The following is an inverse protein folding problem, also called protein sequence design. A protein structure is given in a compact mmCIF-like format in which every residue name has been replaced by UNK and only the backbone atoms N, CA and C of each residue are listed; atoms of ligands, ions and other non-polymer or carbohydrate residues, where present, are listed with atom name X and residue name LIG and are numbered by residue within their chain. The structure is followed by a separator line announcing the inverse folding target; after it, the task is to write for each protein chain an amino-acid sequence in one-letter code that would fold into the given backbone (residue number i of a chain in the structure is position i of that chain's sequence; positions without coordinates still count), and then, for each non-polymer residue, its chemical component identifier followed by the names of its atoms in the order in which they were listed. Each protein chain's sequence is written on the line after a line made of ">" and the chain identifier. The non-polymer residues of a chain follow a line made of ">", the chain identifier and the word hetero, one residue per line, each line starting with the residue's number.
data_IF_229468190533
#
_entry.id   IF_229468190533
#
_cell.length_a   1.000
_cell.length_b   1.000
_cell.length_c   1.000
_cell.angle_alpha   90.00
_cell.angle_beta   90.00
_cell.angle_gamma   90.00
#
_symmetry.space_group_name_H-M   'P 1'
#
loop_
_entity.id
_entity.type
_entity.pdbx_description
1 polymer ?
#
# COMPACT_ATOMS: atom_id res chain seq x y z
N UNK A 1 22.57 2.71 44.46
CA UNK A 1 22.99 2.52 43.24
C UNK A 1 22.77 1.47 42.31
N UNK A 2 23.17 0.51 42.74
CA UNK A 2 22.67 -1.02 41.98
C UNK A 2 21.26 -0.78 41.77
N UNK A 3 20.69 -1.05 42.56
CA UNK A 3 19.00 -1.23 41.88
C UNK A 3 18.58 -0.37 40.79
N UNK A 4 19.32 1.03 40.94
CA UNK A 4 18.76 1.81 39.85
C UNK A 4 19.17 1.86 38.76
N UNK A 5 20.59 1.25 38.15
CA UNK A 5 20.75 0.69 36.66
C UNK A 5 19.98 -0.96 36.78
N UNK A 6 19.84 -0.96 37.14
CA UNK A 6 18.92 -2.86 37.12
C UNK A 6 17.37 -1.93 36.35
N UNK A 7 16.70 -0.92 37.23
CA UNK A 7 15.53 -0.32 36.30
C UNK A 7 15.84 0.36 35.04
N UNK A 8 16.92 1.27 34.82
CA UNK A 8 17.28 1.75 33.85
C UNK A 8 17.62 0.71 32.31
N UNK A 9 18.57 -0.46 32.90
CA UNK A 9 18.65 -1.28 31.97
C UNK A 9 17.09 -2.13 31.40
N UNK A 10 15.81 -2.45 32.45
CA UNK A 10 15.03 -3.46 32.08
C UNK A 10 14.19 -2.47 31.35
N UNK A 11 14.00 -0.83 31.51
CA UNK A 11 13.48 -0.29 30.66
C UNK A 11 13.88 -0.25 29.10
N UNK A 12 15.26 -0.05 28.87
CA UNK A 12 15.69 -0.19 28.10
C UNK A 12 14.87 -1.45 26.95
N UNK A 13 15.51 -2.50 27.96
CA UNK A 13 15.15 -3.95 27.41
C UNK A 13 13.63 -3.94 26.88
N UNK A 14 12.45 -3.54 27.90
CA UNK A 14 11.37 -3.37 27.66
C UNK A 14 11.35 -2.61 26.47
N UNK A 15 11.44 -1.12 26.59
CA UNK A 15 11.14 -0.21 25.47
C UNK A 15 11.42 -0.64 23.61
N UNK A 16 12.91 -1.35 24.26
CA UNK A 16 13.10 -2.13 22.82
C UNK A 16 12.25 -3.80 22.20
N UNK A 17 11.34 -4.44 23.58
CA UNK A 17 10.75 -5.37 23.26
C UNK A 17 9.25 -4.80 23.08
N UNK A 18 9.14 -3.81 22.81
CA UNK A 18 7.72 -2.99 22.54
C UNK A 18 7.35 -2.42 21.15
N UNK A 19 8.68 -2.69 20.58
CA UNK A 19 8.48 -2.62 19.31
C UNK A 19 7.36 -3.14 18.57
N UNK A 20 6.25 -2.86 18.71
CA UNK A 20 5.29 -3.85 18.64
C UNK A 20 4.99 -2.78 16.58
N UNK A 21 5.74 -3.68 15.64
CA UNK A 21 5.42 -3.32 14.18
C UNK A 21 3.69 -3.16 13.59
N UNK A 22 3.34 -1.89 13.61
CA UNK A 22 2.63 -1.98 13.07
C UNK A 22 2.00 -2.67 11.55
N UNK A 23 2.44 -2.59 10.84
CA UNK A 23 1.99 -3.68 9.59
C UNK A 23 0.75 -4.89 9.83
N UNK A 24 0.28 -5.11 8.39
CA UNK A 24 -0.74 -6.23 8.06
C UNK A 24 0.24 -6.85 6.92
N UNK A 25 0.27 -8.13 7.07
CA UNK A 25 0.52 -9.52 5.87
C UNK A 25 -0.47 -10.18 5.24
N UNK A 26 -0.51 -10.15 4.34
CA UNK A 26 -1.90 -11.24 3.60
C UNK A 26 -1.09 -11.54 2.20
N UNK A 27 -1.06 -13.03 1.80
CA UNK A 27 -1.19 -13.45 0.57
C UNK A 27 -2.86 -13.81 -0.02
N UNK A 28 -2.96 -13.49 -1.46
CA UNK A 28 -3.99 -13.66 -1.99
C UNK A 28 -4.12 -15.41 -2.19
N UNK A 29 -5.23 -15.96 -2.05
CA UNK A 29 -4.87 -17.42 -1.83
C UNK A 29 -4.27 -18.16 -1.26
N UNK A 30 -4.60 -19.16 -0.09
CA UNK A 30 -3.53 -20.08 0.63
C UNK A 30 -2.36 -21.04 -0.58
N UNK A 31 -2.34 -20.89 -1.85
CA UNK A 31 -1.88 -21.46 -2.70
C UNK A 31 -0.14 -20.92 -2.01
N UNK A 32 0.75 -21.82 -2.74
CA UNK A 32 2.36 -21.88 -2.50
C UNK A 32 3.15 -20.21 -3.23
N UNK A 33 2.17 -19.89 -4.24
CA UNK A 33 2.57 -19.25 -5.02
C UNK A 33 1.74 -18.00 -5.72
N UNK A 34 0.77 -17.47 -4.82
CA UNK A 34 0.25 -16.17 -4.87
C UNK A 34 1.17 -15.25 -4.78
N UNK A 35 0.60 -13.63 -5.05
CA UNK A 35 1.10 -12.27 -4.97
C UNK A 35 0.70 -12.16 -3.03
N UNK A 36 2.28 -11.70 -2.17
CA UNK A 36 2.02 -11.03 -0.70
C UNK A 36 2.03 -9.91 -0.76
N UNK A 37 1.23 -9.45 0.14
CA UNK A 37 1.46 -7.76 0.33
C UNK A 37 1.44 -7.85 2.14
N UNK A 38 1.97 -6.59 2.55
CA UNK A 38 2.81 -6.02 3.57
C UNK A 38 2.17 -4.19 3.09
N UNK A 39 1.08 -4.33 4.09
CA UNK A 39 -0.08 -3.37 3.94
C UNK A 39 1.22 -2.51 5.53
N UNK A 40 1.17 -0.89 5.31
CA UNK A 40 1.74 -0.14 6.33
C UNK A 40 0.99 0.84 6.06
N UNK A 41 0.91 1.73 7.37
CA UNK A 41 0.43 2.84 7.54
C UNK A 41 1.62 4.08 7.16
N UNK A 42 1.48 4.91 6.01
CA UNK A 42 2.29 5.95 5.63
C UNK A 42 2.91 6.73 6.93
N UNK A 43 1.79 7.34 7.43
CA UNK A 43 2.03 8.11 8.84
C UNK A 43 2.54 7.16 10.45
N UNK A 44 2.67 5.86 10.34
CA UNK A 44 2.70 5.39 11.60
C UNK A 44 4.14 5.00 11.87
N UNK A 45 4.46 5.12 12.95
CA UNK A 45 6.12 4.44 13.23
C UNK A 45 6.87 3.41 12.51
N UNK A 46 6.19 2.46 12.15
CA UNK A 46 7.01 1.51 11.60
C UNK A 46 7.44 1.94 9.92
N UNK A 47 6.81 2.91 9.71
CA UNK A 47 6.65 3.30 8.28
C UNK A 47 8.09 4.22 8.49
N UNK A 48 8.09 5.12 9.06
CA UNK A 48 9.34 6.33 9.40
C UNK A 48 10.23 5.53 10.04
N UNK A 49 10.17 4.78 10.37
CA UNK A 49 11.21 4.64 11.14
C UNK A 49 12.25 3.57 10.80
N UNK A 50 11.75 2.30 10.18
CA UNK A 50 11.67 1.10 9.65
C UNK A 50 11.79 0.93 7.74
N UNK A 51 10.78 1.16 7.42
CA UNK A 51 10.45 0.90 6.07
C UNK A 51 11.37 2.09 5.10
N UNK A 52 10.37 3.44 5.51
CA UNK A 52 11.26 4.32 4.34
C UNK A 52 13.27 4.62 5.01
N UNK A 53 13.55 4.56 6.26
CA UNK A 53 14.70 4.13 6.46
C UNK A 53 15.89 3.05 5.54
N UNK A 54 15.16 1.57 5.14
CA UNK A 54 15.05 0.80 4.69
C UNK A 54 15.24 1.38 3.07
N UNK A 55 14.57 1.63 2.48
CA UNK A 55 14.13 1.99 1.17
C UNK A 55 15.65 2.83 1.27
N UNK A 56 15.84 3.87 1.35
CA UNK A 56 16.50 5.14 1.59
C UNK A 56 18.18 4.39 1.42
N UNK A 57 18.43 3.44 2.22
CA UNK A 57 19.23 2.79 2.37
C UNK A 57 20.07 2.60 1.21
N UNK A 58 18.68 1.78 0.19
CA UNK A 58 19.02 0.86 -1.08
C UNK A 58 18.59 2.07 -2.39
N UNK A 59 17.56 2.85 -2.39
CA UNK A 59 17.64 4.44 -3.12
C UNK A 59 16.90 5.25 -2.46
N UNK A 60 17.63 6.55 -2.27
CA UNK A 60 17.51 7.94 -1.54
C UNK A 60 16.56 7.99 -2.67
N UNK A 61 16.74 7.92 -3.96
CA UNK A 61 15.73 9.31 -4.74
C UNK A 61 13.89 8.66 -4.61
N UNK A 62 13.68 7.35 -4.42
CA UNK A 62 12.21 6.61 -4.10
C UNK A 62 12.10 7.32 -2.83
N UNK A 63 12.63 7.41 -1.97
CA UNK A 63 12.40 7.74 -0.56
C UNK A 63 12.07 9.18 -1.05
N UNK A 64 12.50 10.01 -1.58
CA UNK A 64 12.22 11.57 -1.78
C UNK A 64 10.92 11.90 -2.35
N UNK A 65 10.41 10.79 -3.46
CA UNK A 65 9.56 10.57 -4.26
C UNK A 65 8.57 10.24 -3.36
N UNK A 66 8.36 9.70 -2.90
CA UNK A 66 7.74 8.55 -1.62
C UNK A 66 7.23 9.66 -0.46
N UNK A 67 8.06 10.52 -0.12
CA UNK A 67 7.94 11.72 0.60
C UNK A 67 6.93 13.15 0.38
N UNK A 68 7.15 13.25 -1.35
CA UNK A 68 6.70 14.17 -1.97
C UNK A 68 4.97 14.07 -2.06
N UNK A 69 4.78 13.13 -2.35
CA UNK A 69 3.73 12.14 -2.70
C UNK A 69 2.30 12.09 -1.13
N UNK A 70 3.05 11.68 -0.13
CA UNK A 70 2.61 11.92 1.10
C UNK A 70 2.42 13.53 1.39
N UNK A 71 2.99 14.18 1.12
CA UNK A 71 2.88 15.81 1.85
C UNK A 71 1.64 16.22 0.67
N UNK A 72 1.94 15.52 -0.99
CA UNK A 72 0.66 16.30 -1.76
C UNK A 72 -0.68 15.83 -1.26
N UNK A 73 -0.41 14.65 -0.65
CA UNK A 73 -1.50 13.38 -0.28
C UNK A 73 -2.80 14.78 0.23
N UNK A 74 -2.30 15.70 1.19
CA UNK A 74 -3.08 16.37 1.94
C UNK A 74 -3.98 17.14 1.53
N UNK A 75 -3.86 17.38 0.33
CA UNK A 75 -4.64 18.32 -0.71
C UNK A 75 -5.40 17.86 -1.77
N UNK A 76 -4.61 16.05 -1.86
CA UNK A 76 -5.40 15.98 -2.58
C UNK A 76 -5.58 13.96 -2.74
N UNK A 77 -6.82 13.16 -2.25
CA UNK A 77 -6.90 11.99 -1.60
C UNK A 77 -6.43 10.81 -2.64
N UNK A 78 -6.72 11.38 -4.09
CA UNK A 78 -5.85 10.34 -5.17
C UNK A 78 -4.31 10.16 -4.80
N UNK A 79 -3.38 10.68 -4.68
CA UNK A 79 -2.12 10.16 -4.46
C UNK A 79 -1.83 8.91 -3.80
N UNK A 80 -2.77 8.61 -3.03
CA UNK A 80 -2.12 7.15 -2.22
C UNK A 80 -2.00 6.37 -3.40
N UNK A 81 -3.26 6.35 -3.98
CA UNK A 81 -3.13 5.22 -5.06
C UNK A 81 -2.28 5.37 -6.21
N UNK A 82 -2.11 7.05 -6.64
CA UNK A 82 -0.54 6.86 -7.47
C UNK A 82 0.75 6.45 -7.00
N UNK A 83 0.99 6.82 -5.59
CA UNK A 83 2.28 6.52 -4.94
C UNK A 83 2.79 4.79 -4.73
N UNK A 84 1.31 4.12 -4.83
CA UNK A 84 1.23 2.66 -4.44
C UNK A 84 1.45 2.55 -5.68
N UNK A 85 1.10 2.63 -6.77
CA UNK A 85 1.33 2.33 -8.33
C UNK A 85 3.19 2.32 -8.49
N UNK A 86 3.41 4.00 -8.20
CA UNK A 86 4.81 4.10 -8.34
C UNK A 86 5.80 2.98 -7.69
N UNK A 87 5.40 2.96 -6.02
CA UNK A 87 6.35 2.15 -4.95
C UNK A 87 6.02 0.71 -6.31
N UNK A 88 4.93 0.43 -6.32
CA UNK A 88 4.93 -1.27 -6.97
C UNK A 88 5.97 -1.44 -8.43
N UNK A 89 6.38 -0.57 -9.02
CA UNK A 89 6.96 -0.35 -9.97
C UNK A 89 8.41 -0.17 -10.17
N UNK A 90 8.65 0.53 -8.40
CA UNK A 90 10.32 1.38 -8.54
C UNK A 90 10.72 0.23 -7.80
N UNK A 91 9.81 -0.40 -6.73
CA UNK A 91 10.90 -1.10 -5.83
C UNK A 91 10.91 -2.62 -6.12
N UNK A 92 12.47 -2.73 -6.19
CA UNK A 92 12.78 -4.26 -6.68
C UNK A 92 12.56 -5.43 -5.88
N UNK A 93 12.26 -6.67 -6.12
CA UNK A 93 12.17 -7.60 -5.13
C UNK A 93 13.28 -8.01 -4.14
N UNK A 94 14.62 -7.05 -4.16
CA UNK A 94 15.87 -6.84 -3.43
C UNK A 94 15.44 -6.00 -2.36
N UNK A 95 14.77 -4.91 -2.47
CA UNK A 95 14.48 -3.79 -2.06
C UNK A 95 12.84 -4.32 -0.79
N UNK A 96 12.05 -5.12 -1.42
CA UNK A 96 11.13 -5.46 -0.72
C UNK A 96 11.50 -6.38 -0.04
N UNK A 97 12.60 -7.85 -0.06
CA UNK A 97 13.43 -8.72 0.83
C UNK A 97 14.32 -7.54 2.00
N UNK A 98 14.93 -6.64 1.81
CA UNK A 98 15.18 -5.67 3.03
C UNK A 98 14.19 -5.05 4.13
N UNK A 99 13.28 -4.69 3.02
CA UNK A 99 11.66 -4.37 3.89
C UNK A 99 11.45 -5.55 5.03
N UNK A 100 11.52 -6.50 4.20
CA UNK A 100 11.19 -7.70 5.20
C UNK A 100 12.11 -8.09 6.16
N UNK A 101 13.41 -8.21 6.20
CA UNK A 101 14.04 -8.51 6.86
C UNK A 101 14.06 -7.22 8.14
N UNK A 102 13.96 -5.96 7.50
CA UNK A 102 13.96 -4.61 8.84
C UNK A 102 12.81 -5.04 9.74
N UNK A 103 11.87 -5.50 8.98
CA UNK A 103 9.98 -5.94 9.55
C UNK A 103 10.05 -7.18 10.57
N UNK A 104 11.24 -8.34 10.27
CA UNK A 104 11.25 -9.22 10.82
C UNK A 104 10.26 -10.67 10.49
N UNK A 105 10.02 -10.44 8.90
CA UNK A 105 9.08 -11.74 8.43
C UNK A 105 9.16 -12.00 7.58
N UNK A 106 11.02 -11.81 7.31
CA UNK A 106 11.70 -12.43 6.19
C UNK A 106 11.53 -14.07 5.37
N UNK A 107 10.51 -14.67 6.62
CA UNK A 107 10.37 -15.97 6.17
C UNK A 107 9.22 -16.56 5.78
N UNK A 108 8.47 -15.44 5.63
CA UNK A 108 6.78 -15.65 5.06
C UNK A 108 6.88 -14.31 3.82
N UNK A 109 8.09 -13.98 3.52
CA UNK A 109 8.20 -13.21 2.36
C UNK A 109 8.63 -13.83 0.88
N UNK A 110 7.94 -13.63 -0.24
CA UNK A 110 8.07 -14.86 -1.56
C UNK A 110 8.59 -14.02 -2.14
N UNK A 111 8.72 -14.46 -3.66
CA UNK A 111 8.89 -14.15 -4.71
C UNK A 111 7.39 -13.45 -5.11
N UNK A 112 7.07 -12.08 -5.74
CA UNK A 112 5.88 -11.29 -5.46
C UNK A 112 5.33 -10.73 -4.34
N UNK A 113 5.95 -10.44 -3.73
CA UNK A 113 5.79 -9.90 -2.48
C UNK A 113 5.77 -8.41 -2.57
N UNK A 114 4.53 -7.61 -2.24
CA UNK A 114 4.54 -6.11 -2.78
C UNK A 114 4.26 -5.10 -1.21
N UNK A 115 4.98 -3.84 -1.12
CA UNK A 115 4.76 -3.31 -0.15
C UNK A 115 3.30 -2.59 -0.72
N UNK A 116 2.46 -2.03 0.11
CA UNK A 116 0.86 -1.31 0.00
C UNK A 116 1.39 -0.38 1.29
N UNK A 117 0.74 0.85 1.07
CA UNK A 117 1.05 1.79 1.98
C UNK A 117 -1.08 2.49 2.09
N UNK A 118 -1.40 1.89 2.92
CA UNK A 118 -2.75 2.13 3.54
C UNK A 118 -2.83 2.64 4.42
N UNK A 119 -3.38 4.14 4.97
CA UNK A 119 -3.47 4.77 6.25
C UNK A 119 -4.26 4.24 7.37
N UNK A 120 -5.22 3.69 6.84
CA UNK A 120 -6.14 3.17 7.67
C UNK A 120 -5.60 1.30 7.54
N UNK A 121 -4.88 0.66 8.40
CA UNK A 121 -4.90 -0.87 9.08
C UNK A 121 -5.83 -0.80 10.40
N UNK A 122 -7.07 -0.72 9.63
CA UNK A 122 -8.38 -1.03 10.58
C UNK A 122 -7.85 -3.03 10.66
N UNK A 123 -8.02 -3.30 11.59
CA UNK A 123 -8.74 -4.66 11.91
C UNK A 123 -9.61 -5.01 11.04
N UNK A 124 -9.85 -5.51 9.70
CA UNK A 124 -11.09 -5.95 9.17
C UNK A 124 -10.65 -7.80 9.36
N UNK A 125 -11.19 -7.71 10.46
CA UNK A 125 -12.09 -9.48 10.99
C UNK A 125 -12.55 -9.68 9.87
N UNK A 126 -12.09 -10.97 8.90
CA UNK A 126 -12.33 -11.80 7.47
C UNK A 126 -13.53 -11.99 7.68
N UNK A 127 -14.81 -11.02 7.24
CA UNK A 127 -15.91 -11.71 6.90
C UNK A 127 -15.86 -12.04 5.15
N UNK A 128 -15.16 -13.64 5.08
CA UNK A 128 -14.97 -13.82 4.14
C UNK A 128 -16.31 -13.96 3.00
N UNK A 129 -16.87 -12.88 2.51
CA UNK A 129 -17.28 -13.25 1.12
C UNK A 129 -16.88 -13.41 -0.25
N UNK A 130 -16.97 -14.57 0.31
CA UNK A 130 -17.04 -15.45 -1.29
C UNK A 130 -18.18 -14.51 -1.84
N UNK A 131 -17.03 -14.24 -3.43
CA UNK A 131 -18.10 -13.59 -4.80
C UNK A 131 -17.80 -12.38 -4.69
N UNK A 132 -16.78 -11.95 -4.78
CA UNK A 132 -16.77 -11.17 -6.01
C UNK A 132 -15.33 -11.12 -6.80
N UNK A 133 -15.64 -12.10 -7.91
CA UNK A 133 -14.81 -12.17 -9.09
C UNK A 133 -15.48 -11.01 -9.80
N UNK A 134 -14.91 -10.28 -10.68
CA UNK A 134 -15.48 -8.91 -11.83
C UNK A 134 -15.82 -7.90 -11.29
N UNK A 135 -14.84 -6.57 -10.16
CA UNK A 135 -14.63 -5.53 -10.00
C UNK A 135 -13.63 -4.98 -10.49
N UNK A 136 -12.46 -5.44 -11.10
CA UNK A 136 -11.54 -4.53 -11.52
C UNK A 136 -11.50 -4.48 -12.57
N UNK A 137 -12.43 -4.87 -13.89
CA UNK A 137 -12.30 -4.08 -15.03
C UNK A 137 -13.26 -3.24 -15.69
N UNK A 138 -14.49 -3.01 -14.57
CA UNK A 138 -15.14 -1.62 -15.07
C UNK A 138 -14.90 -0.32 -14.84
N UNK A 139 -13.83 0.08 -13.86
CA UNK A 139 -13.40 1.26 -14.30
C UNK A 139 -12.57 2.10 -15.45
N UNK A 140 -12.08 1.40 -15.99
CA UNK A 140 -11.17 1.45 -17.35
C UNK A 140 -12.14 1.41 -18.62
N UNK A 141 -13.16 0.52 -18.42
CA UNK A 141 -14.27 0.84 -19.63
C UNK A 141 -15.24 1.54 -19.61
N UNK A 142 -15.78 2.12 -18.83
CA UNK A 142 -16.58 3.21 -18.85
C UNK A 142 -16.09 4.18 -19.36
N UNK A 143 -15.00 4.66 -19.40
CA UNK A 143 -14.63 6.23 -20.27
C UNK A 143 -14.28 6.22 -21.41
N UNK A 144 -14.19 5.26 -21.76
CA UNK A 144 -13.92 5.05 -23.30
C UNK A 144 -15.36 4.95 -24.24
N UNK A 145 -16.41 4.92 -23.47
CA UNK A 145 -18.10 5.28 -23.85
C UNK A 145 -18.67 6.40 -23.90
N UNK A 146 -18.17 7.00 -23.10
CA UNK A 146 -18.50 8.72 -23.31
C UNK A 146 -18.44 9.90 -24.02
N UNK A 147 -17.28 8.90 -25.64
CA UNK A 147 -16.93 9.76 -26.19
C UNK A 147 -17.71 9.51 -27.51
N UNK A 148 -19.10 8.95 -28.09
CA UNK A 148 -19.91 8.94 -28.89
C UNK A 148 -21.34 8.77 -28.50
N UNK A 149 -21.58 9.89 -28.91
CA UNK A 149 -23.18 10.22 -29.39
C UNK A 149 -22.92 11.76 -30.43
N UNK A 150 -23.20 10.70 -31.55
CA UNK A 150 -23.32 12.43 -32.51
C UNK A 150 -25.15 12.55 -32.41
N UNK A 151 -25.16 14.21 -31.83
CA UNK A 151 -26.08 14.51 -32.00
C UNK A 151 -27.16 14.93 -32.96
N UNK A 152 -28.67 13.88 -33.08
CA UNK A 152 -29.29 13.68 -34.17
C UNK A 152 -30.07 14.91 -34.28
N UNK A 153 -30.02 15.37 -35.25
CA UNK A 153 -30.71 16.75 -35.28
C UNK A 153 -31.51 15.99 -36.71
N UNK A 154 -33.04 16.80 -35.56
CA UNK A 154 -34.35 16.18 -35.66
C UNK A 154 -34.91 16.97 -37.05
N UNK A 155 -34.44 16.54 -38.36
CA UNK A 155 -35.19 16.82 -39.27
C UNK A 155 -36.82 16.60 -38.92
N UNK A 156 -37.55 17.95 -39.64
CA UNK A 156 -39.29 17.97 -39.29
C UNK A 156 -39.05 17.44 -40.97
N UNK A 157 -39.90 16.41 -41.07
CA UNK A 157 -40.53 16.17 -42.33
C UNK A 157 -41.87 16.67 -42.56
N UNK A 158 -42.48 17.80 -43.59
CA UNK A 158 -43.56 17.67 -44.24
C UNK A 158 -44.52 16.20 -44.57
N UNK A 159 -45.20 16.52 -44.22
CA UNK A 159 -46.61 16.01 -44.79
C UNK A 159 -47.77 16.90 -45.32
N UNK A 160 -47.97 16.62 -46.38
CA UNK A 160 -49.36 17.18 -47.83
C UNK A 160 -50.48 16.15 -47.09
N UNK A 161 -51.87 16.51 -47.23
CA UNK A 161 -52.86 15.69 -48.00
C UNK A 161 -53.90 17.28 -47.53
#
# INVERSE_FOLDING_TARGET
>A
MKNFYIFILLYVILSNLIQFYAYKFSCIDGSKNGPCFIYVNPYGKTFQTIVLPTIAKSDNKIRIKIVQYLQLQREIPKCITNLNQYIRHKLTQSMILDVCYALNIYTKCKPKTFLVLSPKIHKETETIVRNRSNSFNNYYHRRQQLKLRPVLIRSKSFVSF
#
